data_IF_624009810878
#
_entry.id   IF_624009810878
#
_cell.length_a   1.000
_cell.length_b   1.000
_cell.length_c   1.000
_cell.angle_alpha   90.00
_cell.angle_beta   90.00
_cell.angle_gamma   90.00
#
_symmetry.space_group_name_H-M   'P 1'
#
loop_
_entity.id
_entity.type
_entity.pdbx_description
1 polymer ?
#
# COMPACT_ATOMS: atom_id res chain seq x y z
N UNK A 1 49.52 -5.27 13.32
CA UNK A 1 48.64 -5.02 14.30
C UNK A 1 47.57 -3.72 13.74
N UNK A 2 46.52 -3.75 13.70
CA UNK A 2 45.10 -4.80 13.95
C UNK A 2 45.24 -4.61 15.46
N UNK A 3 44.11 -4.04 16.17
CA UNK A 3 42.47 -3.68 15.48
C UNK A 3 42.22 -2.51 16.53
N UNK A 4 41.20 -1.44 16.23
CA UNK A 4 39.94 -1.97 15.66
C UNK A 4 38.66 -2.16 15.87
N UNK A 5 37.66 -2.23 16.44
CA UNK A 5 36.50 -0.99 16.33
C UNK A 5 35.48 -0.63 17.60
N UNK A 6 34.99 -0.28 18.10
CA UNK A 6 34.14 0.07 18.63
C UNK A 6 33.51 1.86 19.26
N UNK A 7 31.75 2.39 18.89
CA UNK A 7 30.94 1.33 18.83
C UNK A 7 29.71 2.79 18.62
N UNK A 8 29.42 3.06 17.81
CA UNK A 8 28.11 4.29 17.48
C UNK A 8 26.90 3.51 18.01
N UNK A 9 25.79 4.39 19.03
CA UNK A 9 24.62 3.83 19.60
C UNK A 9 23.49 3.80 19.17
N UNK A 10 22.86 2.90 18.64
CA UNK A 10 21.63 2.89 18.13
C UNK A 10 20.58 3.50 19.07
N UNK A 11 20.02 4.24 18.68
CA UNK A 11 18.44 5.31 19.38
C UNK A 11 17.18 5.64 18.59
N UNK A 12 16.56 5.21 17.76
CA UNK A 12 15.04 5.37 17.14
C UNK A 12 13.77 5.96 18.15
N UNK A 13 13.70 7.01 18.77
CA UNK A 13 12.57 6.80 20.11
C UNK A 13 11.16 6.21 19.65
N UNK A 14 11.19 5.29 18.31
CA UNK A 14 9.90 4.23 18.12
C UNK A 14 10.34 3.42 18.77
N UNK A 15 11.65 2.78 18.67
CA UNK A 15 12.44 2.04 19.33
C UNK A 15 12.06 1.81 20.91
N UNK A 16 12.98 2.98 21.59
CA UNK A 16 12.79 3.57 22.86
C UNK A 16 11.06 3.06 23.30
N UNK A 17 9.76 3.31 22.78
CA UNK A 17 8.50 3.19 23.26
C UNK A 17 8.03 1.87 23.03
N UNK A 18 8.78 1.21 21.85
CA UNK A 18 8.23 -0.09 21.87
C UNK A 18 8.57 -1.15 22.99
N UNK A 19 10.09 -1.02 22.89
CA UNK A 19 11.11 -1.73 23.52
C UNK A 19 10.74 -1.55 25.66
N UNK A 20 10.24 -0.31 26.09
CA UNK A 20 9.59 0.13 26.88
C UNK A 20 8.33 -0.51 27.16
N UNK A 21 7.60 -0.91 26.42
CA UNK A 21 6.54 -1.38 26.33
C UNK A 21 6.44 -3.06 26.93
N UNK A 22 7.35 -3.26 26.50
CA UNK A 22 7.61 -4.84 25.97
C UNK A 22 8.10 -4.69 27.71
N UNK A 23 9.41 -4.39 28.35
CA UNK A 23 10.05 -4.50 28.40
C UNK A 23 9.20 -4.30 30.66
N UNK A 24 8.14 -3.24 30.04
CA UNK A 24 7.62 -3.41 31.61
C UNK A 24 5.74 -4.37 31.49
N UNK A 25 5.92 -4.84 30.36
CA UNK A 25 5.24 -6.12 30.82
C UNK A 25 5.52 -7.19 31.22
N UNK A 26 7.06 -7.69 31.05
CA UNK A 26 7.50 -9.07 31.95
C UNK A 26 8.10 -8.54 32.91
N UNK A 27 7.84 -7.06 33.30
CA UNK A 27 8.16 -6.73 34.93
C UNK A 27 7.06 -7.04 35.60
N UNK A 28 6.00 -7.71 35.01
CA UNK A 28 5.30 -8.25 35.95
C UNK A 28 4.50 -9.77 36.18
N UNK A 29 5.40 -10.55 35.21
CA UNK A 29 5.52 -11.81 34.95
C UNK A 29 6.20 -12.81 36.18
N UNK A 30 6.75 -12.03 37.02
CA UNK A 30 7.84 -12.61 37.87
C UNK A 30 7.75 -12.32 39.63
N UNK A 31 6.89 -13.35 40.34
CA UNK A 31 6.69 -13.30 41.55
C UNK A 31 5.83 -15.18 41.68
N UNK A 32 6.11 -16.27 42.55
CA UNK A 32 6.16 -17.38 42.13
C UNK A 32 5.26 -17.99 43.66
N UNK A 33 5.01 -19.24 43.94
CA UNK A 33 5.47 -20.54 43.50
C UNK A 33 4.01 -21.33 43.60
N UNK A 34 4.15 -22.66 43.88
CA UNK A 34 4.20 -23.81 42.69
C UNK A 34 3.00 -25.37 43.44
N UNK A 35 3.50 -26.44 42.80
CA UNK A 35 2.65 -27.46 43.22
C UNK A 35 1.21 -27.57 42.86
N UNK A 36 0.64 -29.04 42.32
CA UNK A 36 1.03 -30.31 42.71
C UNK A 36 1.14 -30.86 40.85
N UNK A 37 1.27 -32.29 41.00
CA UNK A 37 1.68 -33.32 40.00
C UNK A 37 0.44 -33.59 39.28
N UNK A 38 0.73 -34.37 37.78
CA UNK A 38 -0.26 -35.48 37.60
C UNK A 38 -0.80 -35.78 36.09
N UNK A 39 -0.70 -36.86 35.33
CA UNK A 39 -1.19 -37.27 34.03
C UNK A 39 -1.39 -37.13 32.90
N UNK A 40 -1.44 -37.98 31.97
CA UNK A 40 -1.75 -37.88 31.00
C UNK A 40 -2.66 -38.51 29.85
N UNK A 41 -4.16 -37.80 29.13
CA UNK A 41 -4.62 -38.48 28.88
C UNK A 41 -4.79 -37.74 27.27
N UNK A 42 -5.05 -38.85 26.28
CA UNK A 42 -5.39 -38.45 24.73
C UNK A 42 -7.20 -38.76 24.56
N UNK A 43 -7.86 -37.77 24.33
CA UNK A 43 -8.94 -38.06 23.99
C UNK A 43 -9.07 -37.94 22.29
N UNK A 44 -9.99 -39.08 21.19
CA UNK A 44 -10.04 -38.49 19.96
C UNK A 44 -11.51 -37.91 19.44
N UNK A 45 -11.80 -37.02 19.11
CA UNK A 45 -12.92 -36.55 18.59
C UNK A 45 -13.62 -36.74 17.29
N UNK A 46 -14.57 -36.93 17.26
CA UNK A 46 -15.30 -37.74 15.60
C UNK A 46 -15.70 -36.74 15.01
N UNK A 47 -15.19 -37.87 13.26
CA UNK A 47 -15.75 -36.62 12.30
C UNK A 47 -17.43 -37.03 12.37
N UNK A 48 -18.25 -36.21 12.00
CA UNK A 48 -19.64 -35.98 11.41
C UNK A 48 -19.60 -35.52 10.03
N UNK A 49 -20.10 -36.44 8.80
CA UNK A 49 -20.26 -36.80 8.04
C UNK A 49 -22.01 -35.55 7.66
N UNK A 50 -21.74 -34.63 6.90
CA UNK A 50 -23.60 -34.62 6.32
C UNK A 50 -23.21 -34.32 4.44
N UNK A 51 -24.38 -35.04 4.01
CA UNK A 51 -24.87 -35.29 2.79
C UNK A 51 -24.40 -34.13 1.58
N UNK A 52 -24.07 -34.14 0.55
CA UNK A 52 -24.07 -33.38 -0.66
C UNK A 52 -25.11 -33.63 -1.30
N UNK A 53 -26.20 -33.09 -1.29
CA UNK A 53 -27.66 -33.17 -1.97
C UNK A 53 -26.80 -32.21 -3.32
N UNK A 54 -27.54 -33.23 -4.51
CA UNK A 54 -27.23 -32.60 -5.63
C UNK A 54 -28.50 -32.12 -6.89
N UNK A 55 -28.21 -31.32 -7.72
CA UNK A 55 -28.81 -30.64 -8.84
C UNK A 55 -28.05 -30.23 -9.58
N UNK A 56 -28.67 -30.17 -11.21
CA UNK A 56 -27.35 -29.74 -12.17
C UNK A 56 -28.25 -28.58 -13.59
N UNK A 57 -28.51 -27.99 -14.07
CA UNK A 57 -28.82 -26.91 -14.55
C UNK A 57 -29.68 -26.66 -15.78
N UNK A 58 -30.46 -26.27 -15.94
CA UNK A 58 -31.19 -25.69 -17.40
C UNK A 58 -31.10 -24.02 -17.40
N UNK A 59 -30.37 -23.44 -18.71
CA UNK A 59 -30.22 -22.58 -19.69
C UNK A 59 -31.10 -21.11 -19.35
N UNK A 60 -30.09 -19.92 -19.86
CA UNK A 60 -30.93 -18.46 -20.12
C UNK A 60 -31.73 -18.46 -21.03
N UNK A 61 -32.47 -16.60 -21.48
CA UNK A 61 -31.63 -15.95 -20.80
C UNK A 61 -32.94 -14.62 -21.05
N UNK A 62 -32.36 -13.30 -21.00
CA UNK A 62 -32.72 -11.60 -20.93
C UNK A 62 -33.26 -10.47 -20.28
N UNK A 63 -32.83 -9.63 -20.58
CA UNK A 63 -33.63 -8.20 -20.47
C UNK A 63 -33.97 -7.40 -19.30
N UNK A 64 -33.22 -6.12 -19.24
CA UNK A 64 -33.75 -4.71 -18.37
C UNK A 64 -34.80 -4.50 -17.47
N UNK A 65 -33.69 -4.34 -16.39
CA UNK A 65 -34.04 -2.66 -16.09
C UNK A 65 -34.92 -2.32 -15.01
N UNK A 66 -35.17 -0.99 -14.26
CA UNK A 66 -35.72 -0.19 -13.49
C UNK A 66 -36.52 -0.70 -12.73
N UNK A 67 -36.95 0.10 -11.04
CA UNK A 67 -36.59 1.82 -11.10
C UNK A 67 -37.64 2.30 -9.57
N UNK A 68 -36.97 2.20 -8.46
CA UNK A 68 -37.38 3.57 -7.37
C UNK A 68 -39.43 3.09 -7.24
N UNK A 69 -38.89 3.13 -5.47
CA UNK A 69 -39.80 3.78 -4.79
C UNK A 69 -39.64 3.89 -3.27
N UNK A 70 -40.24 4.68 -2.73
CA UNK A 70 -40.03 4.53 -1.02
C UNK A 70 -41.88 4.48 -0.15
N UNK A 71 -42.04 4.21 0.38
CA UNK A 71 -43.34 4.20 1.65
C UNK A 71 -43.42 3.79 2.85
N UNK A 72 -43.23 4.13 4.39
CA UNK A 72 -43.60 4.94 4.94
C UNK A 72 -45.13 4.98 4.95
N UNK A 73 -46.33 5.95 6.02
CA UNK A 73 -47.27 5.61 6.88
C UNK A 73 -47.88 4.30 7.01
N UNK A 74 -48.10 4.19 8.47
CA UNK A 74 -48.76 4.72 9.36
C UNK A 74 -48.93 3.75 10.60
N UNK A 75 -48.36 3.88 12.32
CA UNK A 75 -48.90 5.12 12.89
C UNK A 75 -50.36 4.96 13.26
N UNK A 76 -50.47 4.33 14.91
CA UNK A 76 -51.44 4.30 15.37
C UNK A 76 -51.78 3.92 16.70
N UNK A 77 -52.27 4.97 17.55
CA UNK A 77 -52.50 5.10 19.17
C UNK A 77 -53.64 4.53 19.39
N UNK A 78 -53.74 4.15 20.39
CA UNK A 78 -54.95 4.11 21.54
C UNK A 78 -54.46 4.65 23.22
N UNK A 79 -55.46 4.45 23.75
CA UNK A 79 -55.16 4.90 25.46
C UNK A 79 -56.12 4.62 25.97
N UNK A 80 -56.23 3.93 27.19
CA UNK A 80 -56.96 4.02 28.68
C UNK A 80 -56.52 3.23 29.79
N UNK A 81 -56.55 3.60 30.88
CA UNK A 81 -55.93 3.22 32.42
C UNK A 81 -56.98 3.36 32.85
N UNK A 82 -57.30 2.73 34.69
CA UNK A 82 -56.11 1.99 35.44
C UNK A 82 -56.31 0.99 36.25
N UNK A 83 -55.77 0.39 36.97
CA UNK A 83 -55.91 -0.20 38.92
C UNK A 83 -55.03 -0.86 39.41
N UNK A 84 -54.56 -0.85 40.11
CA UNK A 84 -54.37 -1.51 41.44
C UNK A 84 -52.93 -1.74 42.14
N UNK A 85 -52.89 -1.52 43.44
CA UNK A 85 -51.32 -1.38 43.90
C UNK A 85 -50.67 -3.33 44.35
N UNK A 86 -49.25 -3.13 44.43
CA UNK A 86 -49.38 -3.12 45.84
C UNK A 86 -47.38 -2.47 46.09
N UNK A 87 -47.18 -1.98 47.11
CA UNK A 87 -46.00 -1.70 47.49
C UNK A 87 -45.10 -2.91 47.57
N UNK A 88 -43.78 -3.02 47.36
CA UNK A 88 -42.94 -2.97 48.27
C UNK A 88 -41.63 -2.05 48.36
N UNK A 89 -40.75 -1.61 48.71
CA UNK A 89 -39.73 -0.82 48.81
C UNK A 89 -38.29 -0.98 49.29
N UNK A 90 -37.22 -0.78 48.75
CA UNK A 90 -35.88 -1.06 49.38
C UNK A 90 -35.26 0.41 49.25
N UNK A 91 -34.43 1.36 50.22
CA UNK A 91 -33.93 2.77 50.29
C UNK A 91 -32.80 2.55 49.50
N UNK A 92 -32.59 4.00 48.64
CA UNK A 92 -31.45 3.88 48.36
C UNK A 92 -30.69 4.65 49.54
N UNK A 93 -29.57 4.33 49.43
CA UNK A 93 -28.33 5.00 50.03
C UNK A 93 -27.43 5.37 49.27
N UNK A 94 -27.16 6.36 48.84
CA UNK A 94 -26.84 7.24 48.07
C UNK A 94 -25.50 8.01 48.93
N UNK A 95 -24.02 7.49 48.94
CA UNK A 95 -22.88 7.71 49.23
C UNK A 95 -22.33 8.50 48.31
N UNK A 96 -22.77 9.82 47.98
CA UNK A 96 -22.55 10.61 47.27
C UNK A 96 -20.77 10.98 47.27
N UNK A 97 -20.13 10.03 46.55
CA UNK A 97 -18.68 9.92 46.08
C UNK A 97 -18.89 10.64 44.21
N UNK A 98 -19.44 11.66 44.56
CA UNK A 98 -19.31 12.71 43.00
C UNK A 98 -17.99 13.39 43.06
N UNK A 99 -17.08 12.83 42.96
CA UNK A 99 -15.83 12.80 41.85
C UNK A 99 -16.39 13.47 40.36
N UNK A 100 -15.79 14.32 40.06
CA UNK A 100 -16.17 14.78 39.03
C UNK A 100 -15.09 14.09 37.94
N UNK A 101 -15.37 13.46 37.14
CA UNK A 101 -14.31 12.31 37.06
C UNK A 101 -13.40 13.20 35.48
N UNK A 102 -12.43 13.64 36.28
CA UNK A 102 -11.61 14.41 35.49
C UNK A 102 -11.37 13.75 33.97
N UNK A 103 -11.58 14.03 32.93
CA UNK A 103 -11.01 12.96 31.98
C UNK A 103 -9.61 12.86 31.48
N UNK A 104 -9.47 11.79 31.10
CA UNK A 104 -7.74 11.34 31.20
C UNK A 104 -7.27 11.89 29.91
N UNK A 105 -6.15 12.62 30.81
CA UNK A 105 -5.42 13.84 29.37
C UNK A 105 -3.90 12.72 29.00
N UNK A 106 -3.92 11.59 29.27
CA UNK A 106 -2.77 10.89 29.24
C UNK A 106 -2.85 10.56 27.89
N UNK A 107 -1.28 10.04 27.15
CA UNK A 107 -0.88 9.92 25.55
C UNK A 107 -1.47 8.42 24.90
N UNK A 108 -2.42 7.58 25.98
CA UNK A 108 -2.92 7.00 25.07
C UNK A 108 -3.52 6.08 26.25
N UNK A 109 -4.41 4.65 25.23
CA UNK A 109 -5.14 3.92 26.36
C UNK A 109 -4.37 2.34 25.63
N UNK A 110 -4.74 1.13 26.54
CA UNK A 110 -5.03 -0.44 25.87
C UNK A 110 -5.70 -0.78 26.07
N UNK A 111 -6.77 -1.01 24.88
CA UNK A 111 -8.27 -1.34 25.20
C UNK A 111 -9.31 -0.12 26.04
N UNK A 112 -9.75 -0.04 26.70
CA UNK A 112 -10.69 0.76 27.10
C UNK A 112 -9.98 1.37 28.23
N UNK A 113 -8.59 1.26 28.71
CA UNK A 113 -7.94 1.12 29.73
C UNK A 113 -6.48 2.58 29.69
N UNK A 114 -6.17 3.77 30.14
CA UNK A 114 -5.42 4.29 30.32
C UNK A 114 -4.14 3.64 30.40
N UNK A 115 -2.96 3.84 29.53
CA UNK A 115 -1.42 3.03 30.14
C UNK A 115 -0.72 3.63 31.27
N UNK A 116 -0.75 4.54 31.52
CA UNK A 116 -0.49 5.75 32.51
C UNK A 116 -1.03 5.48 33.95
N UNK A 117 -2.58 5.59 33.85
CA UNK A 117 -3.23 5.64 35.54
C UNK A 117 -4.12 4.70 35.10
N UNK A 118 -4.01 3.51 34.19
CA UNK A 118 -5.45 2.44 34.68
C UNK A 118 -6.56 3.02 34.92
N UNK A 119 -7.14 4.05 34.33
CA UNK A 119 -8.41 5.10 34.34
C UNK A 119 -9.10 4.21 33.05
N UNK A 120 -10.65 3.48 33.46
CA UNK A 120 -10.83 3.31 32.11
C UNK A 120 -11.46 5.03 31.41
N UNK A 121 -11.63 4.40 30.24
CA UNK A 121 -12.19 5.35 29.34
C UNK A 121 -13.18 5.11 28.47
N UNK A 122 -14.20 5.87 28.50
CA UNK A 122 -15.73 6.19 27.58
C UNK A 122 -15.54 6.12 26.31
N UNK A 123 -14.60 6.78 25.86
CA UNK A 123 -14.77 7.62 24.52
C UNK A 123 -13.36 6.54 23.50
N UNK A 124 -13.67 6.41 22.52
CA UNK A 124 -13.10 5.84 21.65
C UNK A 124 -12.33 6.92 20.47
N UNK A 125 -11.34 7.76 21.53
CA UNK A 125 -10.75 9.05 21.02
C UNK A 125 -9.23 9.14 20.60
N UNK A 126 -8.57 9.38 19.46
CA UNK A 126 -7.59 9.10 19.17
C UNK A 126 -6.78 7.82 18.25
N UNK A 127 -5.99 7.48 17.37
CA UNK A 127 -5.75 6.67 16.22
C UNK A 127 -5.49 5.00 17.10
N UNK A 128 -5.86 4.20 16.69
CA UNK A 128 -5.30 2.75 16.75
C UNK A 128 -4.19 2.84 16.23
N UNK A 129 -3.11 1.89 17.11
CA UNK A 129 -1.68 1.77 16.35
C UNK A 129 -1.99 0.14 16.75
N UNK A 130 -3.02 -0.57 16.02
CA UNK A 130 -2.83 -2.20 16.42
C UNK A 130 -1.88 -3.09 15.90
N UNK A 131 -1.09 -2.65 14.77
CA UNK A 131 -0.08 -3.00 13.76
C UNK A 131 0.93 -3.32 14.86
N UNK A 132 1.57 -1.87 15.66
CA UNK A 132 2.60 -2.13 16.89
C UNK A 132 2.09 -3.72 17.56
N UNK A 133 0.73 -3.19 18.70
CA UNK A 133 0.01 -4.16 19.31
C UNK A 133 -1.20 -3.95 19.56
N UNK A 134 -1.71 -4.84 19.77
CA UNK A 134 -3.48 -4.98 19.17
C UNK A 134 -4.17 -4.03 20.98
N UNK A 135 -4.84 -3.59 20.26
CA UNK A 135 -5.56 -2.60 21.33
C UNK A 135 -4.67 -1.43 21.69
N UNK A 136 -3.28 -1.33 21.26
CA UNK A 136 -2.94 0.40 21.75
C UNK A 136 -3.44 1.33 20.59
N UNK A 137 -4.19 2.61 21.39
CA UNK A 137 -4.93 3.73 20.80
C UNK A 137 -3.87 5.23 21.54
N UNK A 138 -3.37 6.07 20.63
CA UNK A 138 -2.62 7.47 20.91
C UNK A 138 -3.71 8.56 20.89
N UNK A 139 -3.63 9.41 21.59
CA UNK A 139 -4.39 10.57 21.36
C UNK A 139 -3.52 11.45 20.55
N UNK A 140 -4.88 12.06 19.76
CA UNK A 140 -4.10 12.98 18.43
C UNK A 140 -2.86 13.91 18.71
N UNK A 141 -2.98 14.89 20.19
CA UNK A 141 -1.99 15.40 20.18
C UNK A 141 -0.95 14.81 20.32
N UNK A 142 -0.64 13.33 21.48
CA UNK A 142 0.53 12.61 21.27
C UNK A 142 0.65 12.31 19.58
N UNK A 143 -0.11 12.12 18.93
CA UNK A 143 0.26 11.30 18.01
C UNK A 143 1.35 12.57 16.78
N UNK A 144 0.69 13.69 17.10
CA UNK A 144 1.32 14.90 16.44
C UNK A 144 2.63 15.09 17.06
N UNK A 145 2.59 14.94 18.59
CA UNK A 145 4.32 15.31 19.03
C UNK A 145 4.93 13.78 18.53
N UNK A 146 4.73 13.02 18.92
CA UNK A 146 5.71 11.95 18.12
C UNK A 146 6.14 12.01 16.86
N UNK A 147 5.46 12.50 15.68
CA UNK A 147 5.18 12.75 14.62
C UNK A 147 6.41 13.63 14.24
N UNK A 148 6.37 14.74 14.63
CA UNK A 148 6.94 15.69 14.97
C UNK A 148 8.76 15.32 15.78
N UNK A 149 8.43 14.28 16.51
CA UNK A 149 10.16 14.07 17.39
C UNK A 149 11.06 13.31 16.22
N UNK A 150 9.99 12.04 15.79
CA UNK A 150 10.95 10.95 15.29
C UNK A 150 10.79 11.79 13.64
N UNK A 151 10.27 12.19 13.37
CA UNK A 151 10.52 13.02 11.54
C UNK A 151 12.16 14.05 11.77
N UNK A 152 11.87 14.36 12.94
CA UNK A 152 13.35 15.08 13.23
C UNK A 152 14.28 14.40 13.86
N UNK A 153 14.06 13.50 14.10
CA UNK A 153 15.04 12.56 14.62
C UNK A 153 15.71 11.98 13.20
N UNK A 154 14.45 11.36 12.19
CA UNK A 154 14.88 10.99 11.25
C UNK A 154 15.59 11.72 9.89
N UNK A 155 15.34 13.16 10.25
CA UNK A 155 16.12 13.90 9.46
C UNK A 155 16.97 14.30 9.97
N UNK A 156 17.80 14.53 10.85
CA UNK A 156 19.28 14.24 11.42
C UNK A 156 20.30 13.38 10.56
N UNK A 157 19.46 12.01 10.82
CA UNK A 157 20.05 10.68 10.37
C UNK A 157 20.26 10.40 8.32
N UNK A 158 19.82 11.80 8.15
CA UNK A 158 19.72 12.19 6.83
C UNK A 158 18.44 10.94 5.86
N UNK A 159 17.37 10.64 6.79
CA UNK A 159 16.36 9.46 6.36
C UNK A 159 15.36 9.87 6.16
N UNK A 160 14.34 9.98 5.41
CA UNK A 160 12.87 9.75 5.08
C UNK A 160 12.03 8.34 5.57
N UNK A 161 10.38 8.29 4.80
CA UNK A 161 9.99 7.50 5.39
C UNK A 161 9.53 6.77 3.82
N UNK A 162 9.58 5.78 3.93
CA UNK A 162 9.11 5.12 2.54
C UNK A 162 7.69 4.00 2.51
N UNK A 163 6.74 4.37 2.66
CA UNK A 163 5.44 2.93 2.37
C UNK A 163 5.43 2.20 1.26
N UNK A 164 5.51 1.27 1.32
CA UNK A 164 5.67 0.08 0.45
C UNK A 164 4.45 -0.98 0.50
N UNK A 165 3.73 -1.24 -0.27
CA UNK A 165 2.79 -2.10 -1.29
C UNK A 165 3.32 -3.76 -1.24
N UNK A 166 2.31 -4.48 -0.96
CA UNK A 166 3.20 -5.89 -1.36
C UNK A 166 2.64 -6.67 -2.77
N UNK A 167 1.67 -6.42 -3.20
CA UNK A 167 1.10 -6.76 -4.22
C UNK A 167 0.72 -6.37 -5.32
N UNK A 168 1.85 -7.02 -6.39
CA UNK A 168 2.06 -6.03 -8.05
C UNK A 168 3.29 -4.93 -7.48
N UNK A 169 3.52 -4.98 -6.38
CA UNK A 169 4.36 -4.20 -5.85
C UNK A 169 5.70 -4.56 -6.21
N UNK A 170 5.58 -5.07 -4.58
CA UNK A 170 7.09 -6.26 -4.64
C UNK A 170 7.17 -7.28 -4.64
N UNK A 171 6.05 -7.89 -4.81
CA UNK A 171 5.81 -9.42 -5.15
C UNK A 171 4.30 -9.97 -5.66
N UNK A 172 4.32 -10.79 -6.57
CA UNK A 172 2.70 -11.29 -6.98
C UNK A 172 2.54 -12.77 -6.33
N UNK A 173 1.64 -13.03 -5.60
CA UNK A 173 0.81 -13.94 -5.07
C UNK A 173 -0.42 -15.10 -6.13
N UNK A 174 -0.46 -16.33 -5.61
CA UNK A 174 -1.40 -17.41 -6.40
C UNK A 174 -1.78 -18.28 -5.48
N UNK A 175 -3.17 -18.35 -5.66
CA UNK A 175 -3.75 -19.75 -4.69
C UNK A 175 -3.39 -20.90 -5.56
N UNK A 176 -3.11 -22.22 -5.57
CA UNK A 176 -2.50 -23.12 -5.98
C UNK A 176 -3.75 -23.85 -6.69
N UNK A 177 -4.96 -23.81 -6.40
CA UNK A 177 -6.21 -23.71 -7.40
C UNK A 177 -6.77 -23.20 -8.63
N UNK A 178 -5.84 -21.50 -8.54
CA UNK A 178 -5.74 -20.71 -9.86
C UNK A 178 -4.44 -21.18 -10.67
N UNK A 179 -3.45 -21.88 -10.37
CA UNK A 179 -2.74 -22.06 -11.19
C UNK A 179 -2.72 -22.74 -12.72
N UNK A 180 -2.45 -22.25 -13.60
CA UNK A 180 -2.96 -22.93 -15.29
C UNK A 180 -1.78 -23.99 -15.39
N UNK A 181 -1.93 -25.31 -16.49
CA UNK A 181 -1.81 -26.24 -16.74
C UNK A 181 -0.29 -25.54 -17.55
N UNK A 182 -0.20 -24.44 -17.93
CA UNK A 182 1.15 -23.97 -18.66
C UNK A 182 2.13 -23.42 -17.70
N UNK A 183 1.91 -23.41 -16.30
CA UNK A 183 2.86 -22.78 -15.08
C UNK A 183 2.70 -23.89 -14.18
N UNK A 184 2.46 -25.17 -14.23
CA UNK A 184 2.61 -26.15 -13.66
C UNK A 184 4.34 -26.70 -13.56
N UNK A 185 4.99 -26.25 -14.05
CA UNK A 185 6.46 -26.38 -13.85
C UNK A 185 7.30 -25.55 -12.75
N UNK A 186 6.59 -24.66 -12.59
CA UNK A 186 7.09 -23.82 -11.59
C UNK A 186 6.96 -24.78 -10.01
N UNK A 187 6.44 -25.64 -9.79
CA UNK A 187 6.36 -26.69 -8.58
C UNK A 187 7.67 -27.52 -8.95
N UNK A 188 8.62 -27.36 -9.82
CA UNK A 188 9.44 -27.72 -9.77
C UNK A 188 11.12 -27.00 -9.72
N UNK A 189 10.48 -25.71 -10.07
CA UNK A 189 11.57 -24.74 -9.40
C UNK A 189 11.29 -23.91 -8.37
N UNK A 190 11.11 -24.61 -7.28
CA UNK A 190 10.73 -23.68 -6.02
C UNK A 190 12.00 -23.50 -4.98
N UNK A 191 12.10 -22.65 -4.61
CA UNK A 191 13.03 -21.85 -3.74
C UNK A 191 12.90 -22.57 -2.34
N UNK A 192 13.52 -22.70 -1.78
CA UNK A 192 13.72 -23.56 -0.37
C UNK A 192 13.36 -22.84 0.47
N UNK A 193 12.21 -22.72 1.20
CA UNK A 193 11.97 -21.63 2.67
C UNK A 193 12.90 -21.56 3.78
N UNK A 194 14.44 -22.57 3.68
CA UNK A 194 15.30 -22.52 4.16
C UNK A 194 16.25 -21.43 4.02
N UNK A 195 16.30 -20.93 2.83
CA UNK A 195 17.35 -20.25 2.42
C UNK A 195 16.46 -19.02 1.55
N UNK A 196 15.65 -18.20 1.91
CA UNK A 196 14.56 -17.25 1.49
C UNK A 196 15.61 -15.98 1.24
N UNK A 197 16.90 -16.15 1.31
CA UNK A 197 17.82 -14.90 1.06
C UNK A 197 18.26 -15.00 -0.12
N UNK A 198 18.11 -16.03 -0.93
CA UNK A 198 18.71 -16.06 -2.12
C UNK A 198 17.21 -16.38 -3.24
N UNK A 199 16.13 -16.85 -2.64
CA UNK A 199 14.70 -17.92 -3.64
C UNK A 199 14.12 -16.38 -3.76
N UNK A 200 13.37 -16.37 -4.79
CA UNK A 200 12.12 -15.52 -5.49
C UNK A 200 10.83 -16.27 -5.66
N UNK A 201 11.02 -17.62 -5.31
CA UNK A 201 9.61 -18.61 -6.19
C UNK A 201 9.10 -19.30 -4.89
N UNK A 202 8.61 -19.15 -3.48
CA UNK A 202 7.88 -19.60 -2.71
C UNK A 202 6.61 -20.54 -2.68
N UNK A 203 6.16 -21.41 -2.20
CA UNK A 203 5.17 -22.20 -2.06
C UNK A 203 4.73 -22.22 -0.32
N UNK A 204 3.84 -21.85 0.06
CA UNK A 204 3.12 -21.28 1.58
C UNK A 204 1.77 -22.64 1.29
N UNK A 205 2.24 -23.23 1.94
CA UNK A 205 1.34 -24.73 2.19
C UNK A 205 0.35 -24.62 2.64
N UNK A 206 0.48 -24.06 4.28
CA UNK A 206 -0.17 -23.25 5.00
C UNK A 206 -1.54 -22.08 4.52
N UNK A 207 -0.72 -21.32 3.43
CA UNK A 207 -1.74 -20.50 3.02
C UNK A 207 -2.88 -21.77 1.74
N UNK A 208 -2.41 -22.38 1.13
CA UNK A 208 -2.20 -22.80 -0.07
C UNK A 208 -2.42 -22.13 -1.19
N UNK A 209 -1.07 -21.38 -1.22
CA UNK A 209 -0.56 -19.97 -2.09
C UNK A 209 0.64 -20.33 -2.97
N UNK A 210 1.22 -19.68 -3.73
CA UNK A 210 2.49 -19.67 -4.34
C UNK A 210 2.93 -17.94 -4.40
N UNK A 211 3.83 -17.40 -4.00
CA UNK A 211 4.35 -16.49 -4.13
C UNK A 211 5.63 -16.20 -4.83
N UNK A 212 5.28 -15.55 -6.03
CA UNK A 212 6.90 -14.46 -6.04
C UNK A 212 7.40 -13.22 -5.68
N UNK A 213 8.46 -13.45 -5.45
CA UNK A 213 9.48 -12.28 -5.05
C UNK A 213 9.26 -11.36 -6.80
N UNK A 214 9.30 -10.01 -6.59
CA UNK A 214 9.97 -9.80 -7.85
C UNK A 214 11.65 -9.25 -7.92
N UNK A 215 11.81 -9.51 -9.08
CA UNK A 215 13.26 -8.94 -9.31
C UNK A 215 14.08 -7.82 -8.77
N UNK A 216 15.29 -7.88 -8.09
CA UNK A 216 15.72 -6.72 -7.43
C UNK A 216 15.60 -6.64 -6.21
N UNK A 217 14.40 -7.14 -5.52
CA UNK A 217 13.32 -6.78 -4.27
C UNK A 217 14.36 -6.69 -3.34
N UNK A 218 15.64 -7.84 -3.14
CA UNK A 218 16.41 -7.60 -2.03
C UNK A 218 17.42 -6.44 -1.77
N UNK A 219 18.04 -6.72 -3.02
CA UNK A 219 19.10 -5.26 -3.16
C UNK A 219 18.00 -4.65 -3.31
N UNK A 220 16.91 -4.02 -3.34
CA UNK A 220 15.91 -2.86 -3.62
C UNK A 220 15.92 -2.02 -1.74
N UNK A 221 15.59 -3.68 -1.03
CA UNK A 221 14.88 -3.25 0.18
C UNK A 221 16.36 -2.90 0.82
N UNK A 222 17.67 -3.17 0.62
CA UNK A 222 18.76 -3.01 1.45
C UNK A 222 19.42 -1.67 1.03
N UNK A 223 19.17 -1.38 -0.19
CA UNK A 223 19.94 -0.02 -0.65
C UNK A 223 18.91 0.75 -0.50
N UNK A 224 17.65 0.86 -0.26
CA UNK A 224 16.59 1.61 0.36
C UNK A 224 16.84 2.14 1.64
N UNK A 225 17.13 1.42 2.67
CA UNK A 225 16.99 1.11 4.10
C UNK A 225 17.91 2.41 4.66
N UNK A 226 19.14 2.30 3.61
CA UNK A 226 19.93 3.41 3.93
C UNK A 226 19.81 5.01 3.54
N UNK A 227 18.59 4.82 3.28
CA UNK A 227 17.95 6.33 2.96
C UNK A 227 16.32 6.30 3.45
N UNK A 228 15.92 5.63 3.94
CA UNK A 228 14.27 5.59 4.22
C UNK A 228 14.56 4.18 5.58
N UNK A 229 13.01 4.87 6.02
CA UNK A 229 12.86 4.36 7.50
C UNK A 229 11.35 3.48 6.64
N UNK A 230 11.33 2.30 6.66
CA UNK A 230 10.04 1.66 5.49
C UNK A 230 9.39 0.55 6.44
N UNK A 231 8.06 0.46 5.61
CA UNK A 231 6.91 0.37 6.02
C UNK A 231 6.38 -0.74 5.37
N UNK A 232 5.70 -1.86 5.56
CA UNK A 232 4.69 -2.75 4.78
C UNK A 232 3.10 -1.82 5.20
N UNK A 233 2.46 -1.76 3.91
CA UNK A 233 0.90 -1.36 4.16
C UNK A 233 0.99 -2.15 2.74
N UNK A 234 -0.15 -3.29 3.27
CA UNK A 234 -0.75 -3.88 2.24
C UNK A 234 -2.50 -4.13 2.30
N UNK A 235 -3.81 -4.53 1.32
CA UNK A 235 -4.88 -4.64 1.65
C UNK A 235 -5.16 -6.07 1.52
N UNK A 236 -4.03 -7.41 1.76
CA UNK A 236 -3.65 -8.24 2.54
C UNK A 236 -4.22 -8.11 4.36
N UNK A 237 -4.84 -9.45 4.84
CA UNK A 237 -4.66 -9.60 5.76
C UNK A 237 -3.95 -9.34 6.53
N UNK A 238 -3.73 -9.75 8.22
CA UNK A 238 -2.71 -9.44 8.80
C UNK A 238 -1.65 -10.56 8.89
N UNK A 239 -2.38 -11.85 8.66
CA UNK A 239 -1.58 -13.33 8.70
C UNK A 239 -0.60 -13.34 7.26
N UNK A 240 -1.65 -12.83 5.86
CA UNK A 240 -0.76 -12.55 4.84
C UNK A 240 0.16 -11.40 4.90
N UNK A 241 -0.07 -10.13 5.60
CA UNK A 241 0.85 -9.56 5.17
C UNK A 241 2.35 -9.86 6.20
N UNK A 242 2.43 -10.19 7.35
CA UNK A 242 3.60 -11.16 8.53
C UNK A 242 4.04 -11.96 7.59
N UNK A 243 3.52 -13.38 6.67
CA UNK A 243 3.91 -14.05 6.30
C UNK A 243 5.09 -13.62 5.17
N UNK A 244 4.64 -12.83 4.51
CA UNK A 244 5.37 -11.64 3.12
C UNK A 244 6.56 -10.91 3.93
N UNK A 245 6.13 -10.58 4.89
CA UNK A 245 7.27 -9.64 5.32
C UNK A 245 8.42 -10.87 5.83
N UNK A 246 7.95 -11.98 6.70
CA UNK A 246 8.85 -12.97 6.57
C UNK A 246 10.10 -13.11 5.10
N UNK A 247 9.08 -13.36 4.14
CA UNK A 247 9.76 -13.45 3.13
C UNK A 247 10.75 -12.19 2.58
N UNK A 248 10.32 -11.54 2.49
CA UNK A 248 10.98 -9.79 1.67
C UNK A 248 12.37 -9.82 3.24
N UNK A 249 11.90 -10.10 4.49
CA UNK A 249 12.86 -9.78 5.48
C UNK A 249 13.01 -10.42 6.67
N UNK A 250 13.47 -11.61 6.40
CA UNK A 250 13.42 -13.00 7.41
C UNK A 250 14.15 -12.91 8.59
N UNK A 251 14.62 -11.45 9.08
CA UNK A 251 15.96 -10.94 9.71
C UNK A 251 15.12 -10.39 10.69
N UNK A 252 14.18 -9.48 10.09
CA UNK A 252 14.04 -8.03 10.60
C UNK A 252 14.39 -6.83 10.87
N UNK A 253 15.09 -6.70 9.70
CA UNK A 253 15.97 -5.42 9.44
C UNK A 253 15.51 -4.61 9.12
N UNK A 254 14.20 -4.51 8.25
CA UNK A 254 14.02 -3.92 7.48
C UNK A 254 12.62 -2.32 8.48
N UNK A 255 11.57 -3.73 8.42
CA UNK A 255 10.44 -3.59 9.41
C UNK A 255 10.33 -3.59 10.36
N UNK A 256 10.60 -4.94 11.01
CA UNK A 256 10.32 -5.36 12.72
C UNK A 256 8.94 -5.00 12.62
N UNK A 257 8.37 -3.83 13.43
CA UNK A 257 7.27 -4.47 13.81
C UNK A 257 6.10 -3.06 12.93
N UNK A 258 6.46 -2.59 11.54
CA UNK A 258 5.86 -1.52 10.90
C UNK A 258 5.49 -2.40 9.63
N UNK A 259 4.39 -3.28 9.89
CA UNK A 259 3.91 -4.33 8.81
C UNK A 259 2.44 -4.51 9.28
N UNK A 260 1.73 -2.96 8.26
CA UNK A 260 0.36 -2.51 8.56
C UNK A 260 -0.38 -3.39 7.56
N UNK A 261 -1.54 -3.86 7.69
CA UNK A 261 -2.52 -5.28 7.32
C UNK A 261 -3.81 -4.31 6.97
N UNK A 262 -4.47 -4.36 5.81
CA UNK A 262 -5.91 -4.20 5.83
C UNK A 262 -6.89 -4.26 7.27
N UNK A 263 -6.53 -4.62 8.78
CA UNK A 263 -7.41 -5.63 9.58
C UNK A 263 -6.62 -3.77 10.69
N UNK A 264 -5.80 -3.41 9.95
CA UNK A 264 -5.25 -2.26 10.83
C UNK A 264 -5.83 -1.33 10.10
N UNK A 265 -6.57 -0.63 8.86
CA UNK A 265 -7.02 0.65 8.43
C UNK A 265 -8.22 1.56 8.88
N UNK A 266 -7.73 2.43 8.71
CA UNK A 266 -9.04 3.85 10.11
C UNK A 266 -10.04 3.76 9.01
N UNK A 267 -9.98 3.09 7.67
CA UNK A 267 -10.61 3.58 6.46
C UNK A 267 -11.09 2.20 5.42
N UNK A 268 -11.90 1.64 5.29
CA UNK A 268 -12.20 0.69 5.02
C UNK A 268 -12.40 0.45 3.02
N UNK A 269 -11.50 -0.23 2.46
CA UNK A 269 -10.88 0.12 1.45
C UNK A 269 -10.33 1.05 0.65
N UNK A 270 -9.19 2.14 1.52
CA UNK A 270 -8.61 2.92 1.31
C UNK A 270 -7.37 3.47 2.12
N UNK A 271 -6.40 3.47 1.98
CA UNK A 271 -4.90 3.77 2.84
C UNK A 271 -4.30 4.95 3.15
N UNK A 272 -4.14 4.69 4.34
CA UNK A 272 -4.18 6.15 5.05
C UNK A 272 -2.51 6.44 5.54
N UNK A 273 -2.09 8.05 5.79
CA UNK A 273 -1.35 7.99 6.45
C UNK A 273 -1.15 8.35 7.81
N UNK A 274 -2.62 8.76 8.66
CA UNK A 274 -3.16 8.33 9.29
C UNK A 274 -2.80 7.54 10.91
N UNK A 275 -2.20 5.95 10.06
CA UNK A 275 -1.54 5.50 11.61
C UNK A 275 -0.06 5.55 11.10
N UNK A 276 0.65 6.02 10.38
CA UNK A 276 2.33 6.01 9.70
C UNK A 276 2.52 7.19 10.81
N UNK A 277 3.87 7.03 11.40
CA UNK A 277 4.37 7.89 12.44
C UNK A 277 5.38 8.76 12.01
N UNK A 278 5.67 9.20 10.63
CA UNK A 278 6.28 9.66 9.61
C UNK A 278 4.98 11.64 9.69
N UNK A 279 5.55 11.94 9.52
CA UNK A 279 5.05 13.42 8.72
C UNK A 279 4.91 13.69 7.34
N UNK A 280 3.76 13.46 6.58
CA UNK A 280 3.37 13.68 5.41
C UNK A 280 4.60 14.33 4.67
N UNK A 281 5.25 15.70 5.03
CA UNK A 281 5.80 16.17 4.17
C UNK A 281 7.53 15.60 3.88
N UNK A 282 7.65 14.18 4.96
CA UNK A 282 8.77 13.33 4.88
C UNK A 282 8.43 11.57 4.22
N UNK A 283 7.41 11.47 4.08
CA UNK A 283 6.79 10.16 4.01
C UNK A 283 6.58 10.22 1.89
N UNK A 284 7.21 9.43 1.46
CA UNK A 284 6.59 8.83 0.09
C UNK A 284 6.35 7.24 0.13
N UNK A 285 5.40 7.13 -0.84
CA UNK A 285 4.70 5.83 -1.13
C UNK A 285 4.64 5.02 -2.14
N UNK A 286 5.22 4.06 -2.29
CA UNK A 286 5.26 3.11 -3.66
C UNK A 286 4.41 1.89 -3.59
N UNK A 287 3.18 1.75 -4.48
CA UNK A 287 2.36 1.35 -4.82
C UNK A 287 1.47 1.11 -6.28
N UNK A 288 0.69 0.29 -6.88
CA UNK A 288 0.30 -0.32 -8.06
C UNK A 288 -1.04 0.42 -8.43
N UNK A 289 -1.00 0.97 -7.17
CA UNK A 289 -2.73 1.23 -7.23
C UNK A 289 -3.11 2.79 -6.60
N UNK A 290 -3.57 3.97 -7.41
CA UNK A 290 -3.51 5.19 -7.07
C UNK A 290 -4.85 5.31 -6.39
N UNK A 291 -5.70 4.62 -6.74
CA UNK A 291 -7.36 4.70 -6.17
C UNK A 291 -7.19 4.42 -4.66
N UNK A 292 -5.76 3.40 -4.22
CA UNK A 292 -5.98 3.57 -2.80
C UNK A 292 -5.41 4.56 -1.47
N UNK A 293 -4.60 5.08 -2.47
CA UNK A 293 -4.12 6.81 -1.90
C UNK A 293 -4.84 7.85 -2.00
N UNK A 294 -6.38 7.70 -2.20
CA UNK A 294 -7.70 9.13 -2.07
C UNK A 294 -6.93 10.21 -1.96
N UNK A 295 -6.36 10.29 -0.26
CA UNK A 295 -5.90 11.32 0.19
C UNK A 295 -4.39 12.12 0.00
N UNK A 296 -3.66 11.32 -0.48
CA UNK A 296 -2.16 10.63 -0.20
C UNK A 296 -1.03 10.90 -1.60
N UNK A 297 -2.12 11.40 -2.72
CA UNK A 297 -1.78 11.06 -4.31
C UNK A 297 -0.07 11.32 -4.36
N UNK A 298 0.10 13.27 -4.07
CA UNK A 298 1.45 13.95 -3.91
C UNK A 298 2.54 13.40 -3.08
N UNK A 299 2.33 11.89 -2.94
CA UNK A 299 3.14 11.37 -1.60
C UNK A 299 3.53 9.88 -2.78
N UNK A 300 2.79 9.70 -3.90
CA UNK A 300 2.73 8.67 -4.07
C UNK A 300 3.31 8.35 -5.65
N UNK A 301 4.44 7.50 -5.35
CA UNK A 301 5.16 6.84 -6.38
C UNK A 301 4.33 5.93 -7.18
N UNK A 302 3.95 6.40 -7.87
CA UNK A 302 2.63 5.12 -9.03
C UNK A 302 3.67 4.05 -9.94
N UNK A 303 3.73 2.49 -9.65
CA UNK A 303 4.38 2.29 -10.31
C UNK A 303 3.48 0.86 -11.28
N UNK A 304 3.88 0.17 -12.15
CA UNK A 304 3.76 -0.69 -13.28
C UNK A 304 3.38 -2.21 -12.27
N UNK A 305 2.45 -2.36 -12.49
CA UNK A 305 2.15 -3.94 -11.83
C UNK A 305 2.78 -5.02 -12.44
N UNK A 306 3.39 -5.55 -11.24
CA UNK A 306 4.10 -7.05 -11.01
C UNK A 306 2.93 -8.18 -11.66
N UNK A 307 2.98 -8.44 -12.36
CA UNK A 307 1.47 -9.65 -13.12
C UNK A 307 2.95 -11.13 -13.42
N UNK A 308 3.24 -11.68 -12.57
CA UNK A 308 4.00 -12.74 -12.68
C UNK A 308 3.06 -14.48 -13.05
N UNK A 309 1.73 -14.46 -12.53
CA UNK A 309 1.13 -15.62 -12.27
C UNK A 309 -0.32 -15.13 -13.43
N UNK A 310 -0.33 -15.93 -14.43
CA UNK A 310 -1.62 -16.01 -15.24
C UNK A 310 -3.10 -15.32 -14.48
N UNK A 311 -3.29 -15.92 -13.29
CA UNK A 311 -4.43 -15.91 -12.59
C UNK A 311 -4.78 -14.41 -12.23
N UNK A 312 -3.12 -13.41 -12.14
CA UNK A 312 -2.97 -11.99 -11.83
C UNK A 312 -3.78 -11.32 -13.30
N UNK A 313 -3.25 -11.48 -14.36
CA UNK A 313 -3.45 -11.42 -16.02
C UNK A 313 -5.05 -11.13 -15.74
N UNK A 314 -6.13 -12.08 -15.99
CA UNK A 314 -7.11 -12.47 -15.89
C UNK A 314 -8.12 -11.64 -14.48
N UNK A 315 -7.65 -11.44 -13.40
CA UNK A 315 -8.26 -10.56 -12.25
C UNK A 315 -8.39 -9.42 -12.80
N UNK A 316 -7.34 -8.86 -13.15
CA UNK A 316 -7.63 -7.35 -13.44
C UNK A 316 -8.14 -7.52 -14.98
N UNK A 317 -8.40 -8.30 -15.69
CA UNK A 317 -9.27 -8.04 -17.21
C UNK A 317 -7.91 -8.28 -18.64
N UNK A 318 -6.91 -8.54 -18.55
CA UNK A 318 -5.65 -8.58 -19.38
C UNK A 318 -5.90 -10.06 -20.28
N UNK A 319 -5.66 -9.53 -21.66
CA UNK A 319 -6.04 -10.74 -22.56
C UNK A 319 -4.51 -11.16 -23.11
N UNK A 320 -3.50 -10.28 -22.09
CA UNK A 320 -2.17 -11.17 -22.86
C UNK A 320 -1.65 -12.15 -21.21
N UNK A 321 -0.84 -13.07 -22.05
CA UNK A 321 0.29 -13.66 -21.08
C UNK A 321 1.35 -13.40 -19.98
N UNK A 322 1.07 -13.83 -18.72
CA UNK A 322 1.49 -13.56 -18.04
C UNK A 322 3.12 -13.61 -17.92
N UNK A 323 3.80 -12.97 -17.46
CA UNK A 323 5.60 -13.39 -17.07
C UNK A 323 5.75 -15.26 -16.83
N UNK A 324 5.35 -15.84 -16.38
CA UNK A 324 4.81 -17.65 -16.03
C UNK A 324 4.97 -18.15 -17.23
N UNK A 325 3.80 -17.73 -17.94
CA UNK A 325 3.40 -18.11 -19.56
C UNK A 325 4.47 -17.77 -20.53
N UNK A 326 5.18 -16.83 -20.82
CA UNK A 326 6.08 -16.15 -21.38
C UNK A 326 7.38 -16.86 -21.01
N UNK A 327 7.92 -17.70 -19.71
CA UNK A 327 8.55 -18.60 -19.25
C UNK A 327 10.00 -17.14 -19.25
N UNK A 328 9.42 -15.77 -18.34
CA UNK A 328 10.39 -14.77 -18.30
C UNK A 328 10.25 -14.17 -17.22
N UNK A 329 10.99 -12.83 -17.04
CA UNK A 329 10.72 -12.08 -15.70
C UNK A 329 11.25 -10.84 -16.33
N UNK A 330 11.15 -9.89 -14.89
CA UNK A 330 11.77 -8.32 -15.34
C UNK A 330 13.19 -8.95 -14.77
N UNK A 331 13.97 -7.75 -15.33
CA UNK A 331 15.60 -7.71 -15.19
C UNK A 331 15.94 -6.99 -14.00
N UNK A 332 16.97 -7.49 -12.94
CA UNK A 332 17.42 -7.10 -11.98
C UNK A 332 18.25 -5.75 -12.21
N UNK A 333 18.53 -5.37 -13.79
CA UNK A 333 19.24 -4.10 -13.92
C UNK A 333 18.47 -2.81 -14.04
N UNK A 334 17.54 -3.13 -14.84
CA UNK A 334 16.71 -2.22 -15.77
C UNK A 334 14.56 -2.38 -15.56
N UNK A 335 14.61 -3.34 -14.20
CA UNK A 335 13.21 -3.51 -14.27
C UNK A 335 12.77 -2.40 -13.55
N UNK A 336 11.45 -3.15 -12.70
CA UNK A 336 10.49 -1.55 -12.25
C UNK A 336 11.40 -1.44 -10.62
N UNK A 337 11.79 -1.94 -9.72
CA UNK A 337 12.03 -1.57 -8.71
C UNK A 337 13.62 -1.57 -8.69
N UNK A 338 14.47 -1.72 -9.63
CA UNK A 338 15.87 -0.79 -10.33
C UNK A 338 15.66 -0.09 -10.55
N UNK A 339 14.52 0.65 -11.53
CA UNK A 339 14.47 2.02 -11.89
C UNK A 339 13.52 2.90 -10.78
N UNK A 340 12.77 2.42 -10.18
CA UNK A 340 12.38 3.45 -9.09
C UNK A 340 13.59 3.59 -8.15
N UNK A 341 14.60 2.82 -8.43
CA UNK A 341 15.38 2.90 -6.64
C UNK A 341 16.43 4.05 -7.60
N UNK A 342 16.20 4.20 -8.31
CA UNK A 342 17.24 5.43 -9.50
C UNK A 342 15.97 6.63 -8.44
N UNK A 343 15.23 6.82 -8.83
CA UNK A 343 14.06 7.75 -8.97
C UNK A 343 14.44 8.02 -7.02
N UNK A 344 14.31 7.28 -6.13
CA UNK A 344 14.46 7.37 -4.70
C UNK A 344 15.59 8.41 -4.20
N UNK A 345 16.58 7.42 -4.93
CA UNK A 345 18.19 7.94 -4.78
C UNK A 345 17.94 9.70 -5.35
N UNK A 346 17.31 9.57 -6.45
CA UNK A 346 17.42 11.70 -6.57
C UNK A 346 16.36 12.05 -6.07
N UNK A 347 15.25 12.04 -5.78
CA UNK A 347 14.53 12.53 -4.47
C UNK A 347 14.93 12.90 -3.38
N UNK A 348 15.76 11.66 -2.86
CA UNK A 348 16.61 11.62 -1.53
C UNK A 348 17.87 12.50 -1.60
N UNK A 349 18.68 12.81 -2.86
CA UNK A 349 19.87 13.45 -3.03
C UNK A 349 19.13 15.19 -3.23
N UNK A 350 18.07 15.62 -4.22
CA UNK A 350 17.54 16.81 -4.17
C UNK A 350 17.05 17.21 -2.35
N UNK A 351 16.54 16.34 -2.14
CA UNK A 351 15.54 16.92 -0.33
C UNK A 351 16.60 16.68 0.38
N UNK A 352 18.09 16.52 0.38
CA UNK A 352 18.89 16.74 1.79
C UNK A 352 19.81 17.57 1.26
N UNK A 353 20.66 17.44 -0.15
CA UNK A 353 21.71 17.71 -0.57
C UNK A 353 22.12 19.24 -1.72
N UNK A 354 20.69 19.19 -2.56
CA UNK A 354 20.65 20.58 -3.16
C UNK A 354 19.83 21.58 -2.73
N UNK A 355 18.45 21.28 -1.72
CA UNK A 355 17.73 22.28 -1.26
C UNK A 355 18.87 23.26 -0.09
N UNK A 356 19.92 23.12 0.29
CA UNK A 356 20.48 23.57 1.37
C UNK A 356 20.20 24.49 2.07
N UNK A 357 19.93 25.92 1.18
CA UNK A 357 19.13 27.13 2.00
C UNK A 357 18.11 27.41 2.51
N UNK A 358 16.95 26.41 2.56
CA UNK A 358 16.04 25.68 2.88
C UNK A 358 16.18 25.10 4.23
N UNK A 359 15.48 25.55 5.18
CA UNK A 359 15.51 24.99 6.61
C UNK A 359 14.70 23.53 6.48
N UNK A 360 15.72 22.18 7.21
CA UNK A 360 15.51 20.88 7.21
C UNK A 360 13.94 20.37 7.40
N UNK A 361 13.55 21.05 8.40
CA UNK A 361 12.17 21.29 9.06
C UNK A 361 10.90 22.05 8.34
N UNK A 362 11.58 22.74 7.16
CA UNK A 362 10.63 23.13 6.79
C UNK A 362 10.31 22.88 4.84
N UNK A 363 10.88 21.26 4.43
CA UNK A 363 11.40 20.93 3.25
C UNK A 363 10.42 20.00 3.18
N UNK A 364 9.33 19.92 2.14
CA UNK A 364 8.28 18.73 1.30
C UNK A 364 8.72 18.02 0.38
N UNK A 365 8.60 16.86 0.56
CA UNK A 365 9.09 15.47 -0.31
C UNK A 365 8.12 15.80 -1.59
N UNK A 366 6.90 15.75 -1.00
CA UNK A 366 5.74 16.07 -2.11
C UNK A 366 6.02 17.40 -3.43
N UNK A 367 6.99 17.98 -2.77
CA UNK A 367 7.34 18.97 -3.78
C UNK A 367 9.01 18.78 -4.49
N UNK A 368 9.61 17.67 -4.31
CA UNK A 368 10.78 17.41 -4.70
C UNK A 368 10.07 16.37 -5.60
N UNK A 369 9.33 15.36 -5.44
CA UNK A 369 8.78 14.19 -6.25
C UNK A 369 7.83 14.98 -7.81
N UNK A 370 7.34 16.03 -7.18
CA UNK A 370 6.34 16.49 -8.42
C UNK A 370 7.58 17.39 -9.20
N UNK A 371 9.10 17.74 -8.57
CA UNK A 371 10.12 18.26 -9.66
C UNK A 371 10.36 17.24 -10.16
N UNK A 372 10.94 16.26 -9.54
CA UNK A 372 11.33 15.06 -10.75
C UNK A 372 10.89 14.34 -11.44
N UNK A 373 9.09 14.73 -11.13
CA UNK A 373 8.51 13.53 -12.06
C UNK A 373 8.08 14.84 -13.20
N UNK A 374 8.23 16.26 -13.26
CA UNK A 374 8.61 16.95 -14.36
C UNK A 374 9.89 16.86 -15.04
N UNK A 375 11.21 16.22 -14.79
CA UNK A 375 12.13 16.06 -15.57
C UNK A 375 11.85 15.13 -16.11
N UNK A 376 10.76 14.11 -16.27
CA UNK A 376 10.48 12.98 -17.11
C UNK A 376 10.13 13.30 -18.42
N UNK A 377 9.51 14.81 -18.44
CA UNK A 377 9.30 14.82 -20.37
C UNK A 377 9.54 16.50 -20.45
N UNK A 378 10.35 16.67 -19.62
CA UNK A 378 11.18 18.20 -19.96
C UNK A 378 11.27 18.51 -21.60
N UNK A 379 10.82 19.33 -21.70
CA UNK A 379 11.50 20.16 -23.31
C UNK A 379 10.02 18.66 -24.34
N UNK A 380 9.84 18.55 -24.11
CA UNK A 380 8.11 17.61 -24.76
C UNK A 380 7.38 18.35 -25.00
N UNK A 381 7.20 18.19 -26.09
CA UNK A 381 5.77 18.88 -26.85
C UNK A 381 4.98 18.28 -27.76
N UNK A 382 4.15 18.04 -27.24
CA UNK A 382 2.98 16.58 -27.43
C UNK A 382 1.70 17.22 -27.95
N UNK A 383 1.22 16.35 -29.31
CA UNK A 383 -0.10 16.90 -30.00
C UNK A 383 -0.68 15.30 -30.17
N UNK A 384 -2.18 15.13 -29.56
CA UNK A 384 -2.65 13.82 -29.76
C UNK A 384 -3.64 14.08 -30.71
N UNK A 385 -3.89 12.78 -31.41
CA UNK A 385 -4.91 12.53 -32.69
C UNK A 385 -5.48 11.27 -32.30
N UNK A 386 -6.63 11.52 -32.14
CA UNK A 386 -8.07 10.22 -32.09
C UNK A 386 -7.56 9.32 -30.94
N UNK A 387 -6.57 9.83 -30.20
CA UNK A 387 -6.73 8.97 -28.54
C UNK A 387 -7.80 9.86 -27.75
N UNK A 388 -8.67 10.68 -27.96
CA UNK A 388 -10.05 10.92 -27.64
C UNK A 388 -10.87 11.51 -27.98
N UNK A 389 -12.15 11.56 -27.81
CA UNK A 389 -13.38 12.25 -28.82
C UNK A 389 -13.42 13.90 -29.16
N UNK A 390 -13.53 13.94 -30.60
CA UNK A 390 -13.27 15.20 -31.34
C UNK A 390 -14.26 16.33 -30.14
N UNK A 391 -15.48 15.78 -29.75
CA UNK A 391 -15.89 16.51 -28.70
C UNK A 391 -15.69 16.68 -27.10
N UNK A 392 -14.74 16.10 -26.49
CA UNK A 392 -14.25 15.93 -25.29
C UNK A 392 -13.34 16.95 -25.22
N UNK A 393 -13.08 17.94 -24.01
CA UNK A 393 -12.21 18.96 -23.49
C UNK A 393 -10.88 17.82 -23.28
N UNK A 394 -10.40 17.99 -24.31
CA UNK A 394 -8.74 17.19 -24.13
C UNK A 394 -7.83 17.32 -22.96
N UNK A 395 -7.53 18.74 -22.49
CA UNK A 395 -7.33 19.03 -21.62
C UNK A 395 -7.69 18.25 -20.19
N UNK A 396 -8.84 17.48 -20.15
CA UNK A 396 -9.37 16.60 -19.14
C UNK A 396 -9.28 15.17 -19.13
N UNK A 397 -8.46 14.99 -20.18
CA UNK A 397 -8.36 13.63 -20.14
C UNK A 397 -7.35 13.12 -19.66
N UNK A 398 -7.47 12.07 -19.18
CA UNK A 398 -6.16 11.41 -18.02
C UNK A 398 -4.81 11.43 -18.74
N UNK A 399 -5.06 11.11 -20.19
CA UNK A 399 -3.51 10.86 -20.36
C UNK A 399 -2.78 12.45 -20.86
N UNK A 400 -3.49 13.34 -21.06
CA UNK A 400 -3.29 14.56 -20.91
C UNK A 400 -3.00 14.98 -19.85
N UNK A 401 -3.27 15.00 -18.73
CA UNK A 401 -3.06 15.26 -17.54
C UNK A 401 -1.61 14.31 -17.09
N UNK A 402 -1.31 13.29 -17.31
CA UNK A 402 -0.39 12.27 -16.76
C UNK A 402 0.88 13.28 -17.56
N UNK A 403 0.81 13.59 -19.25
CA UNK A 403 1.73 14.45 -19.87
C UNK A 403 2.24 15.61 -19.32
N UNK A 404 1.34 16.18 -19.02
CA UNK A 404 1.44 17.74 -18.47
C UNK A 404 2.23 17.48 -16.98
N UNK A 405 1.80 16.40 -16.35
CA UNK A 405 2.08 15.96 -14.81
C UNK A 405 3.84 15.64 -14.94
N UNK A 406 4.48 14.78 -16.38
CA UNK A 406 5.44 14.29 -16.73
C UNK A 406 6.40 15.40 -17.40
N UNK A 407 5.51 17.01 -17.19
CA UNK A 407 6.14 18.10 -17.40
C UNK A 407 6.18 17.93 -19.26
N UNK A 408 5.47 17.50 -19.84
CA UNK A 408 5.59 18.03 -21.54
C UNK A 408 4.38 19.04 -21.46
N UNK A 409 4.23 19.60 -22.78
CA UNK A 409 3.80 20.91 -22.60
C UNK A 409 2.58 20.23 -24.05
N UNK A 410 1.40 19.71 -23.29
CA UNK A 410 0.48 19.58 -24.60
C UNK A 410 -0.39 20.30 -25.10
N UNK A 411 -0.59 20.56 -26.62
CA UNK A 411 -1.39 21.19 -27.43
C UNK A 411 -2.48 20.60 -28.22
N UNK A 412 -3.44 21.35 -28.64
CA UNK A 412 -4.80 20.82 -29.25
C UNK A 412 -4.02 21.21 -31.22
N UNK A 413 -3.36 22.24 -31.21
CA UNK A 413 -2.51 22.75 -32.93
C UNK A 413 -1.66 22.07 -32.69
N UNK A 414 -1.23 21.68 -34.42
CA UNK A 414 0.23 21.59 -34.78
C UNK A 414 1.21 22.95 -34.99
N UNK A 415 2.34 22.82 -34.97
CA UNK A 415 3.25 24.25 -34.86
C UNK A 415 4.57 23.59 -35.32
N UNK A 416 5.47 24.39 -35.80
CA UNK A 416 7.21 23.49 -35.46
C UNK A 416 7.71 23.39 -34.66
N UNK A 417 7.27 23.32 -33.58
CA UNK A 417 7.85 23.17 -31.80
C UNK A 417 7.53 22.11 -31.44
N UNK A 418 5.99 21.60 -32.02
CA UNK A 418 5.70 20.43 -31.48
C UNK A 418 6.96 19.26 -32.06
N UNK A 419 7.16 18.48 -30.89
CA UNK A 419 7.95 16.89 -31.21
C UNK A 419 7.90 15.62 -31.28
N UNK A 420 6.43 15.76 -30.71
CA UNK A 420 5.75 14.28 -30.62
C UNK A 420 4.14 14.31 -31.16
N UNK A 421 3.94 13.86 -32.16
CA UNK A 421 2.61 13.11 -31.92
C UNK A 421 1.71 12.30 -31.56
N UNK A 422 1.37 11.98 -30.84
CA UNK A 422 0.76 11.16 -29.86
C UNK A 422 -0.98 10.64 -30.50
N UNK A 423 -0.91 8.92 -30.98
CA UNK A 423 -1.87 8.34 -31.33
C UNK A 423 -1.54 6.90 -31.71
N UNK A 424 -2.90 6.00 -32.02
CA UNK A 424 -3.14 4.86 -32.14
C UNK A 424 -2.97 4.48 -33.70
N UNK A 425 -3.56 5.68 -34.15
CA UNK A 425 -3.30 5.45 -35.88
C UNK A 425 -2.25 6.33 -36.39
N UNK A 426 -1.30 5.69 -37.56
CA UNK A 426 -0.41 6.33 -38.61
C UNK A 426 -1.37 6.97 -39.76
N UNK A 427 -2.85 6.40 -39.99
CA UNK A 427 -3.31 7.09 -40.84
C UNK A 427 -3.74 8.48 -40.90
N UNK A 428 -3.87 9.26 -39.77
CA UNK A 428 -4.29 10.99 -39.28
C UNK A 428 -3.58 11.63 -40.33
N UNK A 429 -4.30 13.28 -40.32
CA UNK A 429 -3.27 13.83 -40.85
C UNK A 429 -2.46 14.41 -40.09
N UNK A 430 -2.32 14.18 -38.21
CA UNK A 430 -1.44 14.62 -37.44
C UNK A 430 -0.16 13.95 -37.57
N UNK A 431 -0.44 12.37 -37.87
CA UNK A 431 0.24 11.77 -37.87
C UNK A 431 1.04 11.81 -39.06
N UNK A 432 0.50 12.15 -40.05
CA UNK A 432 0.88 12.25 -41.38
C UNK A 432 1.77 13.71 -41.76
N UNK A 433 1.61 14.53 -40.82
CA UNK A 433 2.23 15.80 -40.39
C UNK A 433 3.39 15.29 -39.30
N UNK A 434 3.25 14.93 -38.57
CA UNK A 434 4.49 14.35 -37.98
C UNK A 434 5.26 13.19 -39.00
N UNK A 435 5.49 12.65 -39.86
CA UNK A 435 5.92 11.47 -40.58
C UNK A 435 6.90 12.86 -41.47
N UNK A 436 5.96 13.69 -42.24
CA UNK A 436 6.52 14.43 -43.08
C UNK A 436 7.53 15.73 -42.74
N UNK A 437 7.21 16.30 -41.19
CA UNK A 437 8.41 17.22 -40.66
C UNK A 437 9.37 16.36 -39.90
N UNK A 438 9.60 14.89 -40.46
CA UNK A 438 10.37 14.01 -39.47
C UNK A 438 10.13 14.30 -37.76
N UNK A 439 9.02 14.18 -37.30
CA UNK A 439 8.57 14.51 -35.58
C UNK A 439 8.08 13.03 -35.31
N UNK A 440 8.30 12.36 -33.82
CA UNK A 440 8.09 11.44 -33.55
C UNK A 440 6.68 11.12 -33.54
N UNK A 441 6.60 9.61 -33.86
CA UNK A 441 4.98 9.75 -33.99
C UNK A 441 4.59 8.28 -33.30
N UNK A 442 4.48 8.58 -31.79
CA UNK A 442 4.37 7.35 -31.18
C UNK A 442 2.74 6.70 -30.63
N UNK A 443 2.47 5.56 -30.11
CA UNK A 443 1.82 5.26 -29.51
C UNK A 443 1.38 5.76 -27.64
N UNK A 444 0.01 5.66 -27.56
CA UNK A 444 -0.07 6.44 -26.22
C UNK A 444 0.63 5.62 -25.03
N UNK A 445 0.41 4.44 -24.85
CA UNK A 445 1.46 3.31 -24.33
C UNK A 445 3.04 4.25 -23.73
N UNK A 446 3.55 4.99 -24.85
CA UNK A 446 4.96 5.79 -24.51
C UNK A 446 4.74 6.54 -22.99
N UNK A 447 3.80 7.42 -23.18
CA UNK A 447 3.48 8.52 -21.95
C UNK A 447 3.21 7.56 -20.73
N UNK A 448 2.31 6.22 -20.84
CA UNK A 448 2.01 5.32 -19.78
C UNK A 448 3.41 4.67 -19.30
N UNK A 449 4.38 4.15 -19.83
CA UNK A 449 5.36 3.30 -19.81
C UNK A 449 6.45 4.80 -18.94
N UNK A 450 6.53 6.07 -19.66
CA UNK A 450 7.29 6.82 -18.56
C UNK A 450 7.09 7.27 -17.86
N UNK A 451 5.62 6.91 -17.66
CA UNK A 451 4.89 7.33 -16.06
C UNK A 451 5.20 6.27 -15.12
N UNK A 452 5.40 5.09 -15.62
CA UNK A 452 5.45 3.94 -14.43
C UNK A 452 6.99 3.91 -14.57
N UNK A 453 8.02 4.25 -15.49
CA UNK A 453 9.46 3.64 -15.26
C UNK A 453 10.03 5.29 -14.90
N UNK A 454 9.24 5.63 -14.84
CA UNK A 454 9.46 7.10 -13.86
C UNK A 454 11.24 7.99 -15.44
N UNK A 455 10.82 7.46 -16.40
CA UNK A 455 12.01 8.41 -17.58
C UNK A 455 11.20 7.93 -19.16
N UNK A 456 12.20 8.84 -19.56
CA UNK A 456 11.67 8.97 -20.92
C UNK A 456 12.06 7.62 -22.00
N UNK A 457 10.96 6.99 -22.27
CA UNK A 457 11.49 5.91 -23.27
C UNK A 457 11.76 5.91 -24.65
N UNK A 458 12.94 5.01 -25.07
CA UNK A 458 12.86 5.36 -26.60
C UNK A 458 11.63 5.44 -27.31
N UNK A 459 11.69 6.62 -28.33
CA UNK A 459 10.35 6.66 -28.89
C UNK A 459 9.84 5.54 -30.14
N UNK A 460 11.26 4.87 -30.96
CA UNK A 460 10.99 3.85 -31.15
C UNK A 460 10.66 2.37 -30.76
N UNK A 461 10.59 1.91 -29.88
CA UNK A 461 9.58 0.90 -28.83
C UNK A 461 8.45 1.39 -28.95
N UNK A 462 7.58 2.48 -29.11
CA UNK A 462 6.62 2.69 -29.03
C UNK A 462 5.65 3.21 -30.93
N UNK A 463 6.59 3.23 -31.31
CA UNK A 463 6.60 3.40 -33.20
C UNK A 463 5.01 2.85 -33.22
N UNK A 464 3.97 3.97 -34.12
CA UNK A 464 2.96 3.76 -34.57
C UNK A 464 3.13 2.97 -36.01
N UNK A 465 2.85 1.56 -35.81
CA UNK A 465 2.63 0.74 -37.25
C UNK A 465 1.66 1.49 -38.52
N UNK A 466 2.28 1.31 -39.75
CA UNK A 466 1.40 1.91 -40.50
C UNK A 466 0.50 0.79 -40.95
N UNK A 467 -1.17 0.58 -41.28
CA UNK A 467 -1.72 -0.33 -41.56
C UNK A 467 -1.17 -0.49 -42.76
N UNK A 468 -0.58 -2.40 -42.84
CA UNK A 468 -0.35 -3.40 -44.54
C UNK A 468 -1.79 -2.86 -45.66
N UNK A 469 -1.38 -1.85 -46.33
CA UNK A 469 -2.80 -2.10 -47.82
C UNK A 469 -2.65 -3.68 -48.42
N UNK A 470 -3.66 -3.88 -47.72
CA UNK A 470 -4.38 -5.39 -48.76
C UNK A 470 -5.27 -4.77 -49.83
#
# INVERSE_FOLDING_TARGET
MSLVTDSPVHSSSSEDFAALLDAELDSKSSDSSPNDDDEEEEEEEEEEEEEEAKDEPEDDPDIESKRIKRSRVETLENVEDPKGSTFHGSLDLNLGASSSKVACTHPGSFGDMCIICGQRLNEETGVTLAYIHKGLRLGNDEIVRLRNSDTKNLLRHKKLYLVLDLDHTLLNSTQLMHMTAEEEYLKSQLDSLQDVSNGSLFKLDFMHMMTKLRPYVHTFLKEASQMFEMYIYTMGDRAYALEMAKLLDPRREYFNARVISRDDGTQRHQKGLDIVLGQESAVLILDDTETAWTKHKDNLILMERYHFFASSCHQFGFSCKSLSELKSDESDSDGALASVLKVLRRIHHIFFDELMDVNLDSRDVRQVLKTVRKDVLEGCKIVFSRVFPTQFQANNHQLWKMAEQLGAICSTELDSSITHVVSTEAGTEKSRWAMKNKKFLVHPRWIEAANYLWQRQPEENFSVNQPKHQ
#
